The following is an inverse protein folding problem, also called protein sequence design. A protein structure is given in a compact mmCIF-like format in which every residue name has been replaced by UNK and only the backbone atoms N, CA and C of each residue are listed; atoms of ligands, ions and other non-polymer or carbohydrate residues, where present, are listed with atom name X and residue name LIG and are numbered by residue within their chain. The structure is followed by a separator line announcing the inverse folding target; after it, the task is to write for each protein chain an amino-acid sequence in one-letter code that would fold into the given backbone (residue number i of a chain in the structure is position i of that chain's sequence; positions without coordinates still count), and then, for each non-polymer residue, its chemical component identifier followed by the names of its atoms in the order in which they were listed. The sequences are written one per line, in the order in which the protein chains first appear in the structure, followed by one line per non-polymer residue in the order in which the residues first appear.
data_IF_519634565524
#
_entry.id   IF_519634565524
#
_cell.length_a   1.000
_cell.length_b   1.000
_cell.length_c   1.000
_cell.angle_alpha   90.00
_cell.angle_beta   90.00
_cell.angle_gamma   90.00
#
_symmetry.space_group_name_H-M   'P 1'
#
loop_
_entity.id
_entity.type
_entity.pdbx_description
1 polymer ?
#
# COMPACT_ATOMS: atom_id res chain seq x y z
N UNK A 1 40.41 36.76 -80.59
CA UNK A 1 39.41 37.69 -81.50
C UNK A 1 38.25 38.06 -80.09
N UNK A 2 37.97 38.80 -79.62
CA UNK A 2 37.79 40.56 -79.77
C UNK A 2 37.05 41.07 -78.34
N UNK A 3 38.12 41.24 -77.26
CA UNK A 3 38.50 42.68 -76.52
C UNK A 3 37.44 43.53 -76.09
N UNK A 4 37.27 43.87 -75.15
CA UNK A 4 37.92 45.36 -74.53
C UNK A 4 37.25 45.51 -73.47
N UNK A 5 37.46 46.11 -72.25
CA UNK A 5 38.65 46.68 -71.80
C UNK A 5 38.74 47.46 -70.35
N UNK A 6 39.92 47.39 -69.19
CA UNK A 6 40.31 48.78 -68.85
C UNK A 6 38.97 49.62 -68.33
N UNK A 7 39.16 49.84 -66.84
CA UNK A 7 40.04 50.54 -65.74
C UNK A 7 39.66 51.31 -64.28
N UNK A 8 40.84 51.04 -63.33
CA UNK A 8 41.03 51.94 -62.42
C UNK A 8 40.37 52.47 -61.75
N UNK A 9 40.39 52.66 -59.80
CA UNK A 9 40.73 53.77 -59.15
C UNK A 9 39.75 53.61 -58.13
N UNK A 10 40.83 53.42 -56.64
CA UNK A 10 41.62 53.94 -55.68
C UNK A 10 40.71 55.18 -54.72
N UNK A 11 40.82 55.47 -53.34
CA UNK A 11 40.45 56.07 -52.35
C UNK A 11 39.09 56.64 -52.45
N UNK A 12 38.84 56.30 -50.92
CA UNK A 12 38.18 57.35 -49.97
C UNK A 12 36.64 57.89 -50.38
N UNK A 13 36.42 58.23 -49.28
CA UNK A 13 36.21 58.56 -48.01
C UNK A 13 34.66 58.41 -47.42
N UNK A 14 34.29 58.97 -46.17
CA UNK A 14 33.37 59.21 -45.05
C UNK A 14 32.25 59.74 -45.59
N UNK A 15 31.14 59.13 -45.46
CA UNK A 15 29.37 60.14 -45.47
C UNK A 15 28.50 59.03 -44.88
N UNK A 16 28.25 59.35 -43.35
CA UNK A 16 26.97 59.63 -42.78
C UNK A 16 25.64 58.42 -43.13
N UNK A 17 25.45 58.34 -41.58
CA UNK A 17 24.33 57.84 -41.16
C UNK A 17 22.85 57.71 -41.67
N UNK A 18 22.47 56.35 -42.19
CA UNK A 18 21.01 56.47 -42.34
C UNK A 18 20.47 55.17 -41.77
N UNK A 19 19.24 55.10 -40.92
CA UNK A 19 18.67 54.09 -40.38
C UNK A 19 17.30 53.77 -41.59
N UNK A 20 17.48 52.17 -42.37
CA UNK A 20 16.11 51.95 -41.71
C UNK A 20 16.41 49.76 -42.51
N UNK A 21 16.03 49.39 -41.84
CA UNK A 21 15.15 47.68 -41.59
C UNK A 21 15.58 46.94 -42.93
N UNK A 22 15.67 45.70 -42.59
CA UNK A 22 15.40 44.67 -42.93
C UNK A 22 16.52 43.83 -44.14
N UNK A 23 16.79 42.49 -43.58
CA UNK A 23 17.44 41.51 -44.28
C UNK A 23 18.67 40.13 -43.57
N UNK A 24 18.31 39.54 -42.35
CA UNK A 24 18.69 38.31 -41.93
C UNK A 24 19.91 37.95 -42.48
N UNK A 25 21.03 37.63 -41.28
CA UNK A 25 21.26 36.21 -40.81
C UNK A 25 22.26 36.86 -40.32
N UNK A 26 22.30 36.28 -38.90
CA UNK A 26 23.19 34.77 -37.97
C UNK A 26 22.43 34.10 -37.74
N UNK A 27 23.44 32.73 -38.36
CA UNK A 27 23.44 31.64 -37.75
C UNK A 27 23.95 31.97 -36.24
N UNK A 28 22.65 31.19 -35.61
CA UNK A 28 22.72 30.89 -34.38
C UNK A 28 23.25 29.71 -34.09
N UNK A 29 24.07 28.98 -33.23
CA UNK A 29 24.22 28.12 -33.34
C UNK A 29 23.62 27.57 -32.20
N UNK A 30 22.01 26.69 -32.88
CA UNK A 30 21.49 26.24 -30.84
C UNK A 30 21.80 24.99 -31.07
N UNK A 31 22.72 24.71 -30.08
CA UNK A 31 22.45 23.46 -29.00
C UNK A 31 21.48 23.68 -28.89
N UNK A 32 20.48 23.17 -29.39
CA UNK A 32 19.16 22.66 -29.04
C UNK A 32 19.24 21.75 -28.28
N UNK A 33 19.48 22.00 -26.98
CA UNK A 33 19.15 21.09 -25.88
C UNK A 33 18.06 21.34 -25.26
N UNK A 34 17.07 21.22 -26.20
CA UNK A 34 15.89 21.32 -25.43
C UNK A 34 15.65 21.07 -23.96
N UNK A 35 15.45 21.47 -23.19
CA UNK A 35 15.49 21.22 -21.63
C UNK A 35 14.39 20.26 -21.53
N UNK A 36 15.36 18.51 -21.22
CA UNK A 36 14.54 17.48 -21.24
C UNK A 36 12.98 17.79 -20.07
N UNK A 37 11.81 17.49 -20.59
CA UNK A 37 10.58 18.32 -20.00
C UNK A 37 10.98 17.88 -18.17
N UNK A 38 10.77 19.01 -17.68
CA UNK A 38 10.70 18.47 -15.74
C UNK A 38 9.58 17.85 -15.51
N UNK A 39 9.32 16.52 -16.06
CA UNK A 39 7.64 15.84 -15.95
C UNK A 39 8.45 14.90 -14.43
N UNK A 40 7.21 14.82 -13.76
CA UNK A 40 7.21 13.74 -12.54
C UNK A 40 6.26 13.13 -12.96
N UNK A 41 6.28 11.65 -12.99
CA UNK A 41 5.07 10.87 -13.56
C UNK A 41 5.24 9.83 -12.15
N UNK A 42 3.50 9.77 -11.76
CA UNK A 42 3.51 9.20 -10.66
C UNK A 42 2.44 7.64 -12.08
N UNK A 43 3.80 6.52 -11.80
CA UNK A 43 2.57 5.34 -12.60
C UNK A 43 1.98 4.48 -12.33
N UNK A 44 0.81 3.75 -12.38
CA UNK A 44 0.15 2.43 -11.74
C UNK A 44 -0.96 2.93 -10.37
N UNK A 45 -0.43 4.10 -9.78
CA UNK A 45 -1.03 3.96 -8.00
C UNK A 45 -2.04 3.41 -8.03
N UNK A 46 -2.43 2.49 -7.14
CA UNK A 46 -3.27 1.38 -7.32
C UNK A 46 -4.35 2.10 -6.20
N UNK A 47 -5.65 2.08 -6.44
CA UNK A 47 -6.74 2.34 -6.05
C UNK A 47 -7.66 0.90 -5.50
N UNK A 48 -7.37 1.00 -4.05
CA UNK A 48 -8.08 -0.26 -3.26
C UNK A 48 -8.99 0.48 -1.80
N UNK A 49 -10.11 -0.43 -1.23
CA UNK A 49 -11.15 -0.23 -0.26
C UNK A 49 -10.12 -0.28 0.99
N UNK A 50 -8.83 -0.73 1.18
CA UNK A 50 -8.08 -1.09 2.03
C UNK A 50 -7.42 0.44 2.52
N UNK A 51 -7.15 0.66 1.47
CA UNK A 51 -6.68 2.16 1.81
C UNK A 51 -7.65 3.54 1.86
N UNK A 52 -8.70 3.21 1.93
CA UNK A 52 -10.09 4.27 2.61
C UNK A 52 -9.95 4.19 4.34
N UNK A 53 -10.47 5.19 4.56
CA UNK A 53 -10.46 5.40 5.73
C UNK A 53 -11.66 6.32 6.24
N UNK A 54 -12.20 5.81 6.74
CA UNK A 54 -12.26 4.23 7.65
C UNK A 54 -12.31 3.50 6.30
N UNK A 55 -11.78 1.95 6.46
CA UNK A 55 -11.68 0.76 5.40
C UNK A 55 -13.16 0.85 5.05
N UNK A 56 -13.34 0.44 3.82
CA UNK A 56 -14.62 -0.55 3.64
C UNK A 56 -14.18 -2.01 3.21
N UNK A 57 -15.45 -2.21 2.79
CA UNK A 57 -15.81 -3.98 1.97
C UNK A 57 -15.70 -4.21 0.95
N UNK A 58 -15.40 -3.28 0.20
CA UNK A 58 -15.43 -3.06 -1.86
C UNK A 58 -14.42 -3.91 -2.52
N UNK A 59 -15.01 -4.54 -2.92
CA UNK A 59 -14.10 -5.52 -3.44
C UNK A 59 -13.45 -5.06 -5.09
N UNK A 60 -14.15 -3.66 -5.55
CA UNK A 60 -13.28 -2.82 -6.90
C UNK A 60 -12.22 -2.62 -6.54
N UNK A 61 -11.47 -2.59 -7.99
CA UNK A 61 -10.19 -2.01 -7.96
C UNK A 61 -10.18 -0.93 -8.61
N UNK A 62 -8.41 -0.30 -8.48
CA UNK A 62 -8.77 0.46 -9.99
C UNK A 62 -6.83 0.54 -10.00
N UNK A 63 -6.69 1.76 -10.81
CA UNK A 63 -5.28 2.52 -10.61
C UNK A 63 -5.47 3.31 -11.06
N UNK A 64 -4.42 4.86 -10.87
CA UNK A 64 -4.35 6.28 -11.48
C UNK A 64 -2.37 6.12 -12.45
N UNK A 65 -2.79 7.11 -13.09
CA UNK A 65 -1.43 7.60 -13.37
C UNK A 65 -1.32 9.17 -13.48
N UNK A 66 -0.34 10.04 -13.29
CA UNK A 66 -0.35 11.67 -13.07
C UNK A 66 1.16 11.28 -14.17
N UNK A 67 1.27 12.11 -14.94
CA UNK A 67 2.35 13.26 -15.17
C UNK A 67 1.76 14.52 -15.02
N UNK A 68 3.17 15.18 -14.33
CA UNK A 68 2.91 16.44 -13.97
C UNK A 68 4.48 17.14 -14.26
N UNK A 69 4.06 18.55 -15.18
CA UNK A 69 4.95 19.21 -16.19
C UNK A 69 5.04 20.56 -15.07
N UNK A 70 6.12 20.57 -14.43
CA UNK A 70 6.50 21.70 -13.46
C UNK A 70 6.70 23.13 -14.05
N UNK A 71 6.90 22.95 -15.82
CA UNK A 71 7.09 24.45 -16.17
C UNK A 71 5.85 25.17 -16.23
N UNK A 72 4.54 24.27 -16.69
CA UNK A 72 3.73 24.97 -16.63
C UNK A 72 2.46 24.19 -15.61
N UNK A 73 3.02 24.16 -14.78
CA UNK A 73 2.31 23.31 -13.41
C UNK A 73 0.81 22.30 -13.96
N UNK A 74 0.82 21.85 -14.96
CA UNK A 74 0.10 21.10 -15.49
C UNK A 74 0.14 19.55 -15.34
N UNK A 75 -0.74 19.13 -14.59
CA UNK A 75 -1.30 17.81 -14.28
C UNK A 75 -1.94 16.86 -15.20
N UNK A 76 -1.60 15.93 -15.70
CA UNK A 76 -2.43 15.50 -16.64
C UNK A 76 -2.49 13.44 -15.82
N UNK A 77 -4.00 13.04 -15.73
CA UNK A 77 -4.18 11.99 -15.27
C UNK A 77 -5.02 10.86 -15.96
N UNK A 78 -4.71 9.64 -15.80
CA UNK A 78 -5.72 8.73 -16.38
C UNK A 78 -6.05 7.88 -15.48
N UNK A 79 -7.36 7.27 -15.31
CA UNK A 79 -7.88 6.49 -14.29
C UNK A 79 -8.41 5.03 -15.22
N UNK A 80 -7.95 3.82 -14.51
CA UNK A 80 -8.75 2.86 -14.59
C UNK A 80 -9.71 2.52 -13.51
N UNK A 81 -10.53 1.98 -13.44
CA UNK A 81 -11.22 0.69 -12.27
C UNK A 81 -12.02 -0.33 -13.06
N UNK A 82 -12.56 -1.01 -12.14
CA UNK A 82 -13.61 -2.32 -12.45
C UNK A 82 -13.78 -2.56 -11.30
N UNK A 83 -15.27 -3.10 -11.25
CA UNK A 83 -16.25 -3.20 -9.85
C UNK A 83 -17.30 -2.55 -9.07
N UNK A 84 -16.89 -1.45 -9.91
CA UNK A 84 -17.64 -0.61 -9.38
C UNK A 84 -18.57 0.74 -9.96
N UNK A 85 -19.17 1.58 -10.28
CA UNK A 85 -20.01 2.89 -10.63
C UNK A 85 -20.07 3.92 -9.96
N UNK A 86 -18.52 4.67 -10.11
CA UNK A 86 -18.62 5.85 -9.54
C UNK A 86 -19.24 6.98 -9.71
N UNK A 87 -19.90 7.76 -8.65
CA UNK A 87 -20.69 9.00 -8.42
C UNK A 87 -19.99 9.92 -8.48
N UNK A 88 -18.48 9.83 -8.03
CA UNK A 88 -17.87 11.58 -7.96
C UNK A 88 -16.23 11.03 -7.92
N UNK A 89 -15.44 11.49 -7.88
CA UNK A 89 -13.92 11.37 -7.96
C UNK A 89 -13.30 12.87 -7.42
N UNK A 90 -12.41 12.90 -6.87
CA UNK A 90 -11.86 13.78 -6.31
C UNK A 90 -10.61 13.45 -5.71
N UNK A 91 -9.22 14.44 -6.02
CA UNK A 91 -8.43 14.56 -5.23
C UNK A 91 -8.10 15.33 -4.15
N UNK A 92 -7.67 14.73 -2.97
CA UNK A 92 -8.10 15.24 -1.65
C UNK A 92 -6.03 15.50 -1.49
N UNK A 93 -6.51 16.62 -0.39
CA UNK A 93 -5.02 16.32 0.85
C UNK A 93 -5.14 16.09 1.86
N UNK A 94 -4.33 14.62 2.24
CA UNK A 94 -4.11 13.99 3.08
C UNK A 94 -2.84 12.90 3.45
N UNK A 95 -2.33 13.11 4.25
CA UNK A 95 -1.28 11.85 4.44
C UNK A 95 -2.02 10.11 4.74
N UNK A 96 -0.72 9.18 4.08
CA UNK A 96 -1.55 7.76 4.47
C UNK A 96 -2.30 7.57 5.58
N UNK A 97 -3.52 7.18 5.23
CA UNK A 97 -4.06 6.67 6.29
C UNK A 97 -4.53 8.17 7.35
N UNK A 98 -4.94 9.16 6.86
CA UNK A 98 -5.61 10.22 7.37
C UNK A 98 -6.77 11.07 6.15
N UNK A 99 -7.80 11.27 6.20
CA UNK A 99 -8.73 11.67 5.44
C UNK A 99 -8.40 13.13 5.27
N UNK A 100 -8.80 14.08 3.76
CA UNK A 100 -8.77 14.82 3.75
C UNK A 100 -9.55 15.97 3.01
N UNK A 101 -9.18 17.02 2.71
CA UNK A 101 -10.13 18.04 2.29
C UNK A 101 -9.82 17.65 0.83
N UNK A 102 -10.63 18.15 -0.29
CA UNK A 102 -10.86 18.09 -1.43
C UNK A 102 -9.91 18.94 -2.21
N UNK A 103 -9.08 18.85 -3.20
CA UNK A 103 -8.43 19.66 -3.84
C UNK A 103 -8.81 20.20 -4.70
N UNK A 104 -9.22 19.10 -5.71
CA UNK A 104 -10.10 19.65 -7.08
C UNK A 104 -10.92 18.32 -7.83
N UNK A 105 -11.66 18.06 -8.29
CA UNK A 105 -12.83 17.56 -8.94
C UNK A 105 -12.20 16.69 -10.06
N UNK A 106 -12.83 15.92 -9.93
CA UNK A 106 -12.16 15.15 -11.48
C UNK A 106 -13.59 15.00 -12.21
N UNK A 107 -14.07 15.58 -13.26
CA UNK A 107 -15.29 15.70 -14.17
C UNK A 107 -15.55 14.59 -14.65
N UNK A 108 -17.00 14.12 -14.68
CA UNK A 108 -17.20 13.09 -15.48
C UNK A 108 -18.00 14.03 -16.86
N UNK A 109 -17.64 12.61 -17.79
CA UNK A 109 -18.29 11.52 -17.31
C UNK A 109 -17.52 10.51 -16.79
N UNK A 110 -17.59 9.33 -16.13
CA UNK A 110 -16.96 8.43 -15.14
C UNK A 110 -17.34 7.16 -16.23
N UNK A 111 -16.01 7.10 -16.89
CA UNK A 111 -15.58 5.94 -17.81
C UNK A 111 -13.88 4.87 -16.96
N UNK A 112 -13.65 4.16 -16.95
CA UNK A 112 -12.46 2.96 -16.86
C UNK A 112 -11.57 3.51 -18.12
N UNK A 113 -10.43 3.84 -18.03
CA UNK A 113 -9.37 4.55 -19.14
C UNK A 113 -9.69 6.36 -19.16
N UNK A 114 -10.81 7.28 -18.44
CA UNK A 114 -11.09 8.76 -18.71
C UNK A 114 -9.68 8.58 -18.14
N UNK A 115 -9.59 10.23 -18.92
CA UNK A 115 -8.02 11.12 -18.75
C UNK A 115 -8.61 13.10 -18.41
N UNK A 116 -7.82 13.51 -18.21
CA UNK A 116 -7.90 14.92 -17.95
C UNK A 116 -6.75 15.60 -17.16
N UNK A 117 -7.09 16.59 -17.28
CA UNK A 117 -5.39 17.63 -17.10
C UNK A 117 -6.65 18.78 -16.12
N UNK A 118 -5.17 19.71 -15.02
CA UNK A 118 -5.68 20.21 -14.33
C UNK A 118 -4.39 21.32 -14.02
N UNK A 119 -4.65 22.68 -13.88
CA UNK A 119 -3.31 23.69 -13.70
C UNK A 119 -3.36 23.40 -12.19
N UNK A 120 -2.20 22.88 -11.44
CA UNK A 120 -2.09 23.07 -9.63
C UNK A 120 -1.72 24.52 -9.31
N UNK A 121 -2.07 24.72 -8.43
CA UNK A 121 -1.51 26.00 -7.69
C UNK A 121 -0.03 26.07 -6.94
N UNK A 122 0.93 26.63 -6.70
CA UNK A 122 2.03 26.27 -6.08
C UNK A 122 1.70 25.58 -4.69
N UNK A 123 0.83 25.69 -3.95
CA UNK A 123 0.14 24.78 -3.09
C UNK A 123 0.18 23.26 -3.06
N UNK A 124 -0.86 23.16 -4.21
CA UNK A 124 -0.88 21.81 -4.25
C UNK A 124 0.25 20.82 -5.17
N UNK A 125 0.67 21.83 -6.48
CA UNK A 125 2.24 20.75 -6.09
C UNK A 125 2.96 20.32 -5.25
N UNK A 126 3.33 20.81 -4.13
CA UNK A 126 3.96 21.14 -3.26
C UNK A 126 3.41 19.80 -2.29
N UNK A 127 2.04 19.92 -2.36
CA UNK A 127 1.20 18.77 -1.77
C UNK A 127 1.46 17.58 -2.62
N UNK A 128 1.54 17.59 -3.68
CA UNK A 128 1.80 16.27 -4.91
C UNK A 128 3.22 15.74 -4.53
N UNK A 129 3.97 16.68 -4.57
CA UNK A 129 5.73 16.49 -4.58
C UNK A 129 5.92 15.51 -3.45
N UNK A 130 5.44 16.27 -2.44
CA UNK A 130 5.59 15.55 -0.99
C UNK A 130 4.44 14.77 -0.58
N UNK A 131 4.07 13.86 -1.82
CA UNK A 131 3.28 12.50 -1.70
C UNK A 131 1.69 12.73 -0.53
N UNK A 132 1.19 14.16 -0.56
CA UNK A 132 0.05 14.31 0.63
C UNK A 132 -1.17 14.66 -0.40
N UNK A 133 -1.15 14.21 -1.74
CA UNK A 133 -2.31 14.10 -2.95
C UNK A 133 -2.97 12.70 -2.74
N UNK A 134 -3.80 12.25 -2.75
CA UNK A 134 -4.54 11.00 -2.99
C UNK A 134 -5.88 11.31 -3.94
N UNK A 135 -6.08 10.14 -4.72
CA UNK A 135 -7.19 10.11 -5.77
C UNK A 135 -8.42 9.41 -4.52
N UNK A 136 -9.34 9.71 -4.57
CA UNK A 136 -10.55 9.30 -3.90
C UNK A 136 -11.99 8.50 -5.04
N UNK A 137 -12.22 7.75 -4.87
CA UNK A 137 -13.48 7.70 -6.03
C UNK A 137 -14.94 6.93 -5.04
N UNK A 138 -15.71 7.64 -5.12
CA UNK A 138 -16.68 7.21 -4.43
C UNK A 138 -18.13 6.27 -5.15
N UNK A 139 -18.81 5.68 -4.39
CA UNK A 139 -20.20 4.92 -5.34
C UNK A 139 -21.76 5.10 -4.84
N UNK A 140 -22.29 4.54 -5.14
CA UNK A 140 -23.76 4.78 -4.01
C UNK A 140 -23.51 3.52 -2.86
N UNK A 141 -22.84 2.62 -2.79
CA UNK A 141 -22.83 2.27 -1.84
C UNK A 141 -21.84 2.38 -0.51
N UNK A 142 -20.60 3.58 -1.29
CA UNK A 142 -20.04 3.57 -0.33
C UNK A 142 -19.23 5.24 -0.52
N UNK A 143 -20.53 6.44 -0.38
CA UNK A 143 -20.78 7.35 -0.55
C UNK A 143 -19.58 8.45 0.37
N UNK A 144 -18.81 7.91 1.49
CA UNK A 144 -17.70 8.67 1.76
C UNK A 144 -16.28 8.49 1.09
N UNK A 145 -16.44 7.52 0.15
CA UNK A 145 -15.46 6.81 -0.64
C UNK A 145 -15.42 5.34 -0.57
N UNK A 146 -14.97 4.57 -1.95
CA UNK A 146 -14.84 3.38 -2.14
C UNK A 146 -13.75 2.99 -2.44
N UNK A 147 -12.93 3.67 -3.25
CA UNK A 147 -11.59 3.54 -3.62
C UNK A 147 -10.59 4.69 -2.91
N UNK A 148 -9.42 4.31 -2.69
CA UNK A 148 -8.06 5.52 -2.40
C UNK A 148 -7.03 5.52 -3.09
N UNK A 149 -6.02 6.02 -3.23
CA UNK A 149 -5.02 5.57 -3.26
C UNK A 149 -3.78 6.89 -3.31
N UNK A 150 -2.64 6.93 -2.54
CA UNK A 150 -1.77 7.84 -2.24
C UNK A 150 -0.99 7.72 -3.52
N UNK A 151 -1.13 9.33 -4.07
CA UNK A 151 0.30 9.68 -5.67
C UNK A 151 1.39 9.88 -4.83
N UNK A 152 1.92 8.81 -4.93
CA UNK A 152 3.45 7.91 -5.02
C UNK A 152 4.07 7.82 -6.28
N UNK A 153 4.95 8.25 -6.42
CA UNK A 153 6.37 7.93 -7.41
C UNK A 153 6.77 6.76 -7.84
N UNK A 154 7.04 5.78 -8.95
CA UNK A 154 7.71 4.52 -8.75
C UNK A 154 8.72 3.77 -7.71
N UNK A 155 9.55 5.50 -7.35
CA UNK A 155 10.65 4.94 -6.19
C UNK A 155 9.75 4.98 -4.66
N UNK A 156 8.61 5.23 -4.65
CA UNK A 156 7.90 5.08 -3.38
C UNK A 156 7.06 3.81 -2.93
N UNK A 157 6.93 3.30 -1.54
CA UNK A 157 6.07 2.20 -1.47
C UNK A 157 4.98 2.55 -0.50
N UNK A 158 3.78 2.72 -0.98
CA UNK A 158 2.86 2.98 0.11
C UNK A 158 2.71 1.90 1.38
N UNK A 159 2.74 2.01 2.74
CA UNK A 159 2.83 0.70 3.88
C UNK A 159 1.33 1.37 4.55
N UNK A 160 0.22 1.12 4.32
CA UNK A 160 -1.22 1.67 4.54
C UNK A 160 -2.22 0.22 5.78
N UNK A 161 -2.44 0.89 6.69
CA UNK A 161 -3.06 0.35 7.50
C UNK A 161 -2.97 -0.88 7.79
N UNK A 162 -1.59 -0.84 7.95
CA UNK A 162 -0.51 -2.54 9.14
C UNK A 162 -1.44 -2.00 10.32
N UNK A 163 -2.91 -2.94 10.70
CA UNK A 163 -3.27 -3.08 11.99
C UNK A 163 -1.79 -3.95 13.21
N UNK A 164 -2.19 -3.25 14.02
CA UNK A 164 -1.98 -3.89 15.54
C UNK A 164 -2.32 -4.50 16.41
N UNK A 165 -2.32 -5.50 16.90
CA UNK A 165 -3.27 -6.38 17.60
C UNK A 165 -2.25 -7.15 18.65
N UNK A 166 -3.21 -7.39 20.11
CA UNK A 166 -2.80 -8.91 21.30
C UNK A 166 -2.36 -10.03 19.94
N UNK A 167 -3.23 -10.24 19.85
CA UNK A 167 -3.36 -11.08 18.95
C UNK A 167 -2.32 -11.70 17.70
N UNK A 168 -1.61 -10.36 17.57
CA UNK A 168 -0.58 -10.56 16.93
C UNK A 168 0.61 -10.87 17.78
N UNK A 169 0.81 -10.72 18.50
CA UNK A 169 2.25 -11.56 19.33
C UNK A 169 2.29 -13.25 19.33
N UNK A 170 3.60 -13.04 19.66
CA UNK A 170 4.20 -14.45 19.86
C UNK A 170 4.53 -14.82 20.97
N UNK A 171 3.89 -15.51 21.91
CA UNK A 171 2.76 -15.98 21.16
C UNK A 171 1.67 -15.07 21.63
N UNK A 172 0.53 -15.20 21.37
CA UNK A 172 -0.49 -14.18 21.37
C UNK A 172 -1.20 -13.64 22.77
N UNK A 173 -1.48 -12.63 22.84
CA UNK A 173 -1.53 -12.15 24.07
C UNK A 173 -3.22 -11.72 24.10
N UNK A 174 -4.00 -11.08 25.59
CA UNK A 174 -5.02 -11.25 25.87
C UNK A 174 -5.34 -9.54 25.34
N UNK A 175 -4.00 -8.78 25.16
CA UNK A 175 -4.66 -7.19 24.87
C UNK A 175 -5.37 -6.86 24.10
N UNK A 176 -6.36 -5.93 24.61
CA UNK A 176 -7.46 -5.51 23.55
C UNK A 176 -7.27 -4.02 23.29
N UNK A 177 -5.81 -3.37 23.19
CA UNK A 177 -5.22 -2.65 22.54
C UNK A 177 -5.37 -2.70 21.06
N UNK A 178 -5.04 -1.88 20.27
CA UNK A 178 -5.09 -1.54 19.22
C UNK A 178 -4.26 -0.49 18.94
N UNK A 179 -3.71 -0.52 17.33
CA UNK A 179 -2.86 0.12 16.72
C UNK A 179 -2.77 0.17 15.39
N UNK A 180 -2.38 1.76 14.74
CA UNK A 180 -2.19 1.38 13.35
C UNK A 180 -1.04 2.21 12.38
N UNK A 181 -0.62 1.25 11.82
CA UNK A 181 0.74 2.23 11.13
C UNK A 181 0.28 2.53 9.67
N UNK A 182 0.90 3.46 9.68
CA UNK A 182 1.07 3.84 8.28
C UNK A 182 2.31 4.45 8.05
N UNK A 183 2.62 4.37 6.15
CA UNK A 183 3.79 5.15 5.95
C UNK A 183 4.03 5.38 4.78
N UNK A 184 5.26 5.91 3.89
CA UNK A 184 5.67 5.81 2.55
C UNK A 184 7.36 5.48 2.91
N UNK A 185 7.58 4.43 2.28
CA UNK A 185 9.18 3.92 1.86
C UNK A 185 9.40 4.66 0.61
N UNK A 186 10.75 5.44 1.07
CA UNK A 186 11.40 5.71 -0.22
C UNK A 186 12.46 5.91 -0.20
N UNK A 187 12.46 4.53 -1.75
CA UNK A 187 13.71 3.54 -2.10
C UNK A 187 14.98 4.48 -2.45
N UNK A 188 15.04 5.67 -2.66
CA UNK A 188 16.13 6.68 -2.70
C UNK A 188 16.71 6.90 -2.14
N UNK A 189 16.03 7.75 -0.29
CA UNK A 189 16.87 7.51 0.85
C UNK A 189 16.58 6.27 1.62
N UNK A 190 16.15 5.24 1.08
CA UNK A 190 15.73 4.21 1.90
C UNK A 190 15.40 4.63 3.16
N UNK A 191 14.36 5.44 3.64
CA UNK A 191 13.54 5.79 4.53
C UNK A 191 11.86 5.46 4.56
N UNK A 192 11.00 4.82 5.63
CA UNK A 192 10.27 5.43 5.76
C UNK A 192 9.68 6.79 6.63
N UNK A 193 8.99 7.69 5.68
CA UNK A 193 7.84 8.49 6.86
C UNK A 193 7.04 8.07 7.15
N UNK A 194 6.55 8.32 8.35
CA UNK A 194 5.44 7.05 9.20
C UNK A 194 4.58 7.67 10.48
N UNK A 195 3.61 6.84 10.69
CA UNK A 195 2.49 8.25 11.49
C UNK A 195 2.45 6.23 11.65
N UNK A 196 1.97 6.33 13.37
CA UNK A 196 1.34 5.20 14.24
C UNK A 196 0.06 6.34 15.30
N UNK A 197 -0.88 5.43 15.17
CA UNK A 197 -2.22 5.61 15.97
C UNK A 197 -1.92 4.39 16.71
N UNK A 198 -2.04 4.81 18.21
CA UNK A 198 -2.23 3.52 19.58
C UNK A 198 -3.57 3.67 20.14
N UNK A 199 -4.33 3.61 20.18
CA UNK A 199 -5.15 3.20 21.23
C UNK A 199 -5.59 1.62 22.61
N UNK A 200 -5.86 2.67 23.61
CA UNK A 200 -6.01 1.53 24.72
C UNK A 200 -3.94 1.05 25.44
N UNK A 201 -3.43 1.78 24.97
CA UNK A 201 -2.24 1.66 25.52
C UNK A 201 -1.21 2.94 25.43
N UNK A 202 -0.04 2.99 25.79
CA UNK A 202 0.80 4.13 25.91
C UNK A 202 1.93 3.69 25.72
N UNK A 203 2.97 3.71 24.81
CA UNK A 203 3.85 3.06 24.24
C UNK A 203 5.31 3.56 25.44
N UNK A 204 6.04 2.12 25.71
CA UNK A 204 7.12 2.45 26.19
C UNK A 204 8.30 2.35 25.58
N UNK A 205 8.62 1.78 24.13
CA UNK A 205 8.84 1.92 23.29
C UNK A 205 9.04 0.93 21.89
N UNK A 206 9.29 0.83 20.79
CA UNK A 206 8.56 0.70 19.69
C UNK A 206 10.10 0.41 18.71
N UNK A 207 9.88 -0.72 18.30
CA UNK A 207 10.68 -1.79 17.20
C UNK A 207 10.24 -2.18 15.70
N UNK A 208 10.84 -2.03 14.97
CA UNK A 208 10.85 -2.77 13.83
C UNK A 208 11.84 -3.77 13.94
N UNK A 209 11.18 -5.17 13.87
CA UNK A 209 12.15 -6.50 14.23
C UNK A 209 11.67 -7.52 12.56
N UNK A 210 12.99 -8.39 12.40
CA UNK A 210 12.87 -9.33 11.42
C UNK A 210 12.24 -10.75 11.74
N UNK A 211 11.01 -10.78 10.94
CA UNK A 211 10.39 -12.42 10.97
C UNK A 211 9.78 -12.23 9.72
N UNK A 212 9.04 -13.52 9.62
CA UNK A 212 7.87 -13.44 8.76
C UNK A 212 6.99 -12.93 9.43
N UNK A 213 5.42 -13.52 9.22
CA UNK A 213 4.01 -13.57 10.29
C UNK A 213 4.17 -14.69 10.83
N UNK A 214 3.77 -14.71 12.49
CA UNK A 214 3.61 -15.72 13.42
C UNK A 214 5.05 -16.19 13.60
N UNK A 215 6.55 -15.32 13.31
CA UNK A 215 7.13 -15.95 13.81
C UNK A 215 7.67 -14.73 14.79
N UNK A 216 8.56 -14.97 16.00
CA UNK A 216 9.53 -13.99 16.34
C UNK A 216 11.32 -13.69 15.82
N UNK A 217 11.44 -12.20 15.91
CA UNK A 217 12.76 -12.27 15.13
C UNK A 217 13.57 -11.19 15.98
N UNK A 218 15.02 -10.85 15.32
CA UNK A 218 15.89 -10.17 15.71
C UNK A 218 15.27 -8.48 15.67
N UNK A 219 15.36 -7.48 16.93
CA UNK A 219 15.57 -5.85 16.55
C UNK A 219 16.15 -5.98 15.51
N UNK A 220 15.39 -4.99 14.09
CA UNK A 220 16.42 -4.05 13.11
C UNK A 220 16.81 -2.80 13.26
N UNK A 221 15.77 -1.97 13.62
CA UNK A 221 15.41 -0.49 14.05
C UNK A 221 14.70 -0.23 15.12
N UNK A 222 15.29 0.73 16.01
CA UNK A 222 13.70 1.31 17.34
C UNK A 222 13.29 2.65 16.42
N UNK A 223 11.95 2.61 16.30
CA UNK A 223 10.99 3.26 16.40
C UNK A 223 10.44 4.52 17.02
N UNK A 224 11.08 6.04 16.71
CA UNK A 224 10.36 7.01 17.86
C UNK A 224 9.77 7.84 17.85
N UNK A 225 8.40 7.98 18.58
CA UNK A 225 7.87 8.80 19.17
C UNK A 225 6.60 8.01 17.71
N UNK A 226 5.19 8.64 17.74
CA UNK A 226 4.41 8.19 16.48
C UNK A 226 4.21 8.90 15.74
N UNK A 227 5.26 9.70 15.21
CA UNK A 227 5.31 10.52 13.74
C UNK A 227 6.79 10.68 14.00
N UNK A 228 7.07 10.37 12.49
CA UNK A 228 8.48 11.03 11.87
C UNK A 228 9.04 10.11 10.84
N UNK A 229 10.47 9.73 10.68
CA UNK A 229 11.34 9.32 9.19
C UNK A 229 12.42 8.53 10.11
N UNK A 230 12.31 7.29 9.36
CA UNK A 230 13.40 5.73 10.04
C UNK A 230 14.44 6.59 9.81
N UNK A 231 15.87 5.76 10.19
CA UNK A 231 17.25 5.66 9.72
C UNK A 231 17.12 5.14 8.64
N UNK A 232 18.15 5.16 7.68
CA UNK A 232 17.78 4.70 6.33
C UNK A 232 18.54 3.36 6.23
N UNK A 233 17.65 2.51 5.89
CA UNK A 233 17.70 1.15 5.90
C UNK A 233 19.16 0.75 4.79
N UNK A 234 19.56 -0.62 5.41
CA UNK A 234 20.22 -1.75 4.35
C UNK A 234 19.54 -1.93 3.25
N UNK A 235 20.56 -2.52 2.24
CA UNK A 235 20.02 -3.49 1.30
C UNK A 235 19.15 -4.95 1.68
N UNK A 236 19.82 -5.17 2.56
CA UNK A 236 19.04 -6.48 3.02
C UNK A 236 17.94 -6.00 4.01
N UNK A 237 17.46 -4.97 4.93
CA UNK A 237 16.27 -4.48 5.39
C UNK A 237 14.96 -4.03 4.74
N UNK A 238 16.05 -3.70 3.15
CA UNK A 238 14.69 -3.23 2.24
C UNK A 238 14.05 -4.46 1.86
N UNK A 239 14.69 -5.41 1.12
CA UNK A 239 14.27 -7.05 0.94
C UNK A 239 13.47 -7.08 1.96
N UNK A 240 13.86 -7.35 3.08
CA UNK A 240 12.98 -7.62 4.40
C UNK A 240 11.22 -6.92 4.14
N UNK A 241 12.13 -5.68 4.60
CA UNK A 241 10.34 -4.38 4.17
C UNK A 241 9.53 -5.26 3.04
N UNK A 242 10.24 -5.04 2.01
CA UNK A 242 9.66 -4.90 0.82
C UNK A 242 8.66 -6.83 0.19
N UNK A 243 9.42 -8.04 1.21
CA UNK A 243 9.08 -9.09 0.66
C UNK A 243 7.96 -9.12 2.34
N UNK A 244 7.74 -7.93 2.88
CA UNK A 244 7.03 -8.30 4.17
C UNK A 244 7.24 -9.06 5.36
N UNK A 245 8.60 -9.35 5.67
CA UNK A 245 9.13 -9.54 6.76
C UNK A 245 9.88 -9.23 7.47
N UNK A 246 8.77 -7.80 7.65
CA UNK A 246 9.15 -6.84 8.65
C UNK A 246 7.98 -6.83 9.35
N UNK A 247 8.02 -6.57 11.18
CA UNK A 247 6.88 -6.18 11.98
C UNK A 247 7.20 -5.08 12.76
N UNK A 248 6.00 -4.42 13.19
CA UNK A 248 6.12 -3.04 14.34
C UNK A 248 5.79 -3.94 15.61
N UNK A 249 6.40 -4.17 16.39
CA UNK A 249 6.20 -4.30 17.80
C UNK A 249 5.84 -2.97 18.55
N UNK A 250 5.13 -3.04 19.48
CA UNK A 250 4.86 -2.14 20.39
C UNK A 250 4.34 -2.37 22.29
N UNK A 251 5.80 -2.16 22.97
CA UNK A 251 5.67 -2.20 24.56
C UNK A 251 4.87 -1.37 25.27
N UNK A 252 4.13 -1.55 26.02
CA UNK A 252 4.25 -1.10 27.28
C UNK A 252 4.49 -1.64 28.82
N UNK A 253 4.49 -0.65 29.88
CA UNK A 253 4.38 -0.83 30.79
C UNK A 253 3.83 -2.28 31.40
N UNK A 254 2.96 -2.52 31.03
CA UNK A 254 1.98 -3.68 31.32
C UNK A 254 2.53 -5.27 30.53
N UNK A 255 3.01 -4.74 29.42
CA UNK A 255 3.75 -5.94 28.67
C UNK A 255 5.03 -5.11 27.64
N UNK A 256 6.10 -5.42 28.54
CA UNK A 256 7.51 -5.10 28.34
C UNK A 256 8.23 -5.88 27.26
N UNK A 257 7.14 -7.26 26.82
CA UNK A 257 8.16 -7.95 25.78
C UNK A 257 7.34 -7.76 24.48
N UNK A 258 6.13 -6.71 24.49
CA UNK A 258 5.33 -6.21 23.55
C UNK A 258 4.27 -6.92 24.03
N UNK A 259 3.33 -5.52 23.45
CA UNK A 259 1.51 -5.47 23.94
C UNK A 259 1.08 -6.12 22.80
N UNK A 260 1.46 -5.54 21.68
CA UNK A 260 0.49 -5.39 20.52
C UNK A 260 1.47 -5.27 19.25
N UNK A 261 1.63 -6.49 18.19
CA UNK A 261 2.62 -6.42 16.36
C UNK A 261 1.67 -6.36 15.70
N UNK A 262 2.30 -5.68 14.87
CA UNK A 262 1.52 -5.80 13.07
C UNK A 262 2.63 -5.87 12.33
N UNK A 263 2.28 -7.12 11.76
CA UNK A 263 3.12 -7.25 10.25
C UNK A 263 3.51 -6.11 9.27
N UNK A 264 4.38 -5.80 9.12
CA UNK A 264 4.76 -4.31 8.10
C UNK A 264 4.49 -4.96 6.14
N UNK A 265 3.80 -4.21 5.32
CA UNK A 265 3.32 -4.73 4.30
C UNK A 265 2.93 -4.00 3.21
N UNK A 266 3.20 -3.94 2.60
CA UNK A 266 2.68 -2.89 1.29
C UNK A 266 0.89 -3.26 0.68
N UNK A 267 0.73 -2.09 0.42
CA UNK A 267 -0.90 -1.97 0.47
C UNK A 267 -1.26 -3.11 -0.48
N UNK A 268 -0.51 -3.91 -1.48
CA UNK A 268 -0.57 -4.89 -2.36
C UNK A 268 -1.24 -6.19 -0.99
N UNK A 269 -1.04 -6.06 -0.09
CA UNK A 269 -0.74 -7.31 0.90
C UNK A 269 -1.77 -6.95 2.08
N UNK A 270 -2.81 -8.20 2.03
CA UNK A 270 -3.52 -8.23 3.68
C UNK A 270 -2.91 -9.69 4.09
N UNK A 271 -2.87 -9.14 5.69
CA UNK A 271 -2.88 -9.44 6.28
C UNK A 271 -4.13 -10.23 7.66
N UNK A 272 -4.16 -11.22 8.03
CA UNK A 272 -4.73 -11.94 8.59
C UNK A 272 -4.50 -12.87 9.97
N UNK A 273 -4.51 -12.33 11.29
CA UNK A 273 -4.53 -12.73 12.00
C UNK A 273 -5.63 -13.30 13.31
N UNK A 274 -5.50 -14.56 13.92
CA UNK A 274 -6.52 -15.04 14.63
C UNK A 274 -6.25 -16.05 15.77
N UNK A 275 -7.16 -15.91 17.15
CA UNK A 275 -6.59 -16.99 17.49
C UNK A 275 -7.72 -18.47 17.12
N UNK A 276 -7.47 -19.35 17.46
CA UNK A 276 -7.90 -20.67 17.36
C UNK A 276 -8.49 -21.21 18.97
N UNK A 277 -9.77 -21.21 18.73
CA UNK A 277 -10.39 -22.00 19.95
C UNK A 277 -11.61 -22.69 19.85
N UNK A 278 -11.70 -23.60 21.35
CA UNK A 278 -12.92 -24.12 21.04
C UNK A 278 -13.76 -23.75 21.35
N UNK A 279 -14.02 -22.48 21.50
CA UNK A 279 -15.07 -21.95 22.34
C UNK A 279 -15.21 -20.74 20.44
N UNK A 280 -15.25 -20.32 19.28
CA UNK A 280 -15.04 -20.15 18.22
C UNK A 280 -15.75 -21.42 16.92
N UNK A 281 -15.83 -22.71 17.42
CA UNK A 281 -16.89 -23.85 17.27
C UNK A 281 -17.92 -23.55 16.99
N UNK A 282 -18.67 -24.10 16.24
CA UNK A 282 -20.10 -24.45 15.91
C UNK A 282 -20.72 -25.13 16.42
N UNK A 283 -21.03 -25.75 17.34
CA UNK A 283 -21.29 -25.27 18.72
C UNK A 283 -20.05 -25.45 19.37
N UNK A 284 -19.48 -24.55 19.94
CA UNK A 284 -18.43 -24.34 21.39
C UNK A 284 -17.86 -25.77 21.76
N UNK A 285 -16.86 -26.20 21.85
CA UNK A 285 -16.57 -27.64 22.07
C UNK A 285 -15.98 -27.94 23.61
N UNK A 286 -15.85 -27.02 24.14
CA UNK A 286 -15.54 -26.49 25.63
C UNK A 286 -13.65 -26.87 25.99
N UNK A 287 -13.32 -27.57 24.48
CA UNK A 287 -11.61 -27.25 24.37
C UNK A 287 -11.04 -26.82 24.98
N UNK A 288 -9.97 -27.07 25.66
CA UNK A 288 -8.81 -26.13 26.54
C UNK A 288 -8.00 -25.74 25.37
N UNK A 289 -7.87 -26.68 23.96
CA UNK A 289 -6.63 -26.55 22.70
C UNK A 289 -6.95 -25.00 22.87
N UNK A 290 -5.50 -24.36 22.02
CA UNK A 290 -5.67 -22.97 21.74
C UNK A 290 -4.41 -23.22 20.58
N UNK A 291 -4.59 -22.10 19.31
CA UNK A 291 -3.78 -21.56 18.61
C UNK A 291 -3.53 -20.43 18.25
N UNK A 292 -2.70 -19.85 16.83
CA UNK A 292 -3.33 -18.77 16.17
C UNK A 292 -2.52 -19.45 14.63
N UNK A 293 -3.53 -18.85 13.80
CA UNK A 293 -2.94 -18.49 12.62
C UNK A 293 -3.11 -17.26 11.86
N UNK A 294 -1.63 -17.17 11.39
CA UNK A 294 -1.40 -15.56 10.68
C UNK A 294 -1.05 -15.85 9.00
N UNK A 295 -1.42 -14.96 8.39
CA UNK A 295 -1.68 -14.84 6.69
C UNK A 295 -1.41 -13.85 6.28
N UNK A 296 -0.78 -14.24 4.87
CA UNK A 296 -0.62 -13.17 4.17
C UNK A 296 -1.45 -13.42 2.75
N UNK A 297 -1.85 -12.40 2.49
CA UNK A 297 -2.44 -12.73 0.96
C UNK A 297 -1.66 -11.37 0.17
N UNK A 298 -1.32 -12.44 -1.23
CA UNK A 298 -0.88 -10.76 -2.18
C UNK A 298 -1.22 -10.89 -3.22
N UNK A 299 -1.75 -9.94 -3.22
CA UNK A 299 -2.89 -9.55 -4.81
C UNK A 299 -1.99 -9.73 -6.12
N UNK A 300 -0.40 -9.68 -5.86
CA UNK A 300 -0.25 -9.57 -7.22
C UNK A 300 0.20 -10.82 -7.90
N UNK A 301 -0.21 -12.27 -7.48
CA UNK A 301 0.49 -13.47 -7.50
C UNK A 301 -0.79 -14.28 -7.07
N UNK A 302 -1.68 -13.41 -6.06
CA UNK A 302 -3.01 -14.27 -5.40
C UNK A 302 -2.31 -15.32 -4.70
N UNK A 303 -1.37 -15.37 -4.11
CA UNK A 303 -0.74 -16.29 -3.09
C UNK A 303 -1.70 -15.70 -1.33
N UNK A 304 -1.85 -16.48 -0.91
CA UNK A 304 -2.10 -17.22 0.81
C UNK A 304 -0.99 -17.79 1.14
N UNK A 305 -0.40 -17.36 2.35
CA UNK A 305 0.88 -17.66 3.05
C UNK A 305 0.67 -17.96 4.03
N UNK A 306 0.86 -18.78 5.01
CA UNK A 306 0.31 -18.84 6.35
C UNK A 306 0.74 -19.59 7.32
N UNK A 307 1.31 -19.57 8.76
CA UNK A 307 1.64 -20.02 9.97
C UNK A 307 0.50 -20.54 10.39
N UNK A 308 0.69 -21.73 11.07
CA UNK A 308 -0.20 -22.11 11.89
C UNK A 308 0.66 -22.23 13.25
N UNK A 309 0.02 -22.21 14.39
CA UNK A 309 0.82 -22.57 16.17
C UNK A 309 -0.62 -22.91 16.94
N UNK A 310 -0.19 -24.31 17.46
CA UNK A 310 -0.95 -24.66 18.62
C UNK A 310 -0.63 -24.93 19.83
N UNK A 311 -1.29 -25.90 20.75
CA UNK A 311 -0.90 -26.36 21.79
C UNK A 311 -2.16 -27.00 22.31
N UNK A 312 -1.83 -28.21 23.18
CA UNK A 312 -3.20 -28.95 23.67
C UNK A 312 -4.09 -29.82 22.82
N UNK A 313 -3.68 -29.74 21.39
CA UNK A 313 -4.30 -30.65 20.63
C UNK A 313 -2.89 -31.83 20.08
N UNK A 314 -3.53 -32.60 19.48
CA UNK A 314 -2.86 -33.72 18.37
C UNK A 314 -3.44 -34.08 17.23
N UNK A 315 -3.55 -32.84 16.01
CA UNK A 315 -4.43 -32.79 15.21
C UNK A 315 -4.55 -34.40 14.07
N UNK A 316 -5.34 -34.56 13.58
CA UNK A 316 -5.68 -35.61 12.52
C UNK A 316 -6.33 -34.98 11.36
N UNK A 317 -6.55 -33.63 11.31
CA UNK A 317 -7.12 -33.36 10.07
C UNK A 317 -6.94 -31.01 10.19
N UNK A 318 -6.30 -30.71 9.26
CA UNK A 318 -6.90 -29.36 9.16
C UNK A 318 -7.39 -28.35 7.60
N UNK A 319 -8.45 -27.86 8.04
CA UNK A 319 -8.90 -27.05 6.62
C UNK A 319 -9.57 -25.77 6.63
N UNK A 320 -9.22 -24.91 5.61
CA UNK A 320 -10.14 -23.84 5.60
C UNK A 320 -11.32 -23.67 5.01
N UNK A 321 -12.34 -23.38 5.45
CA UNK A 321 -13.65 -23.75 5.04
C UNK A 321 -14.10 -21.91 4.72
N UNK A 322 -15.09 -21.85 3.83
CA UNK A 322 -16.42 -20.88 3.32
C UNK A 322 -17.26 -20.90 4.23
N UNK A 323 -17.36 -20.04 5.47
CA UNK A 323 -18.49 -19.81 6.15
C UNK A 323 -18.68 -18.19 6.89
N UNK A 324 -19.48 -17.79 6.85
CA UNK A 324 -19.32 -16.06 7.82
C UNK A 324 -19.08 -16.89 9.30
N UNK A 325 -18.48 -15.55 10.15
CA UNK A 325 -18.80 -16.30 11.37
C UNK A 325 -19.89 -16.45 12.28
N UNK A 326 -19.51 -17.72 13.42
CA UNK A 326 -20.69 -18.09 13.57
C UNK A 326 -21.59 -18.86 12.63
N UNK A 327 -21.24 -19.61 11.57
CA UNK A 327 -21.79 -20.65 10.62
C UNK A 327 -20.26 -21.47 10.28
N UNK A 328 -21.15 -22.52 9.95
CA UNK A 328 -20.67 -23.33 9.43
C UNK A 328 -20.25 -23.52 8.27
N UNK A 329 -19.55 -24.12 7.40
CA UNK A 329 -19.61 -24.37 5.52
C UNK A 329 -18.60 -25.51 5.07
N UNK A 330 -18.79 -25.21 3.76
CA UNK A 330 -18.23 -26.52 2.99
C UNK A 330 -16.56 -25.96 3.19
N UNK A 331 -15.41 -27.37 2.77
CA UNK A 331 -14.35 -27.22 2.69
C UNK A 331 -13.75 -26.33 1.44
N UNK A 332 -13.15 -25.82 1.77
CA UNK A 332 -12.18 -24.44 0.28
C UNK A 332 -10.90 -25.23 -0.18
N UNK A 333 -10.25 -25.48 1.26
CA UNK A 333 -9.01 -26.44 1.20
C UNK A 333 -8.50 -26.76 2.52
N UNK A 334 -7.78 -28.07 2.42
CA UNK A 334 -7.07 -29.06 3.20
C UNK A 334 -5.51 -28.53 3.32
N UNK A 335 -5.54 -28.28 4.52
CA UNK A 335 -3.54 -28.15 4.98
C UNK A 335 -2.89 -29.40 5.13
N UNK A 336 -1.97 -29.99 4.27
CA UNK A 336 -1.37 -31.03 4.39
C UNK A 336 -0.49 -31.34 5.04
N UNK A 337 -0.49 -32.08 6.42
CA UNK A 337 0.39 -32.84 6.63
C UNK A 337 1.59 -33.41 6.51
N UNK A 338 2.62 -33.64 7.13
CA UNK A 338 2.99 -33.55 8.42
C UNK A 338 2.10 -32.62 9.33
N UNK A 339 0.74 -32.41 10.85
CA UNK A 339 0.82 -31.50 11.71
C UNK A 339 2.01 -31.24 12.23
N UNK A 340 2.89 -30.16 12.59
CA UNK A 340 3.38 -30.21 14.14
C UNK A 340 3.11 -28.33 14.43
N UNK A 341 3.10 -27.86 15.68
CA UNK A 341 3.00 -26.65 15.70
C UNK A 341 3.85 -25.24 14.92
N UNK A 342 3.46 -24.45 14.66
CA UNK A 342 4.40 -23.61 13.50
C UNK A 342 4.98 -24.04 12.76
N UNK A 343 4.22 -25.01 12.02
CA UNK A 343 3.81 -25.16 10.60
C UNK A 343 3.56 -24.11 9.24
N UNK A 344 4.39 -23.69 8.28
CA UNK A 344 3.95 -23.01 7.16
C UNK A 344 3.15 -23.59 6.26
N UNK A 345 2.47 -23.15 5.41
CA UNK A 345 2.02 -23.17 4.10
C UNK A 345 1.70 -22.16 3.32
N UNK A 346 1.50 -21.94 1.90
CA UNK A 346 1.13 -21.36 0.56
C UNK A 346 0.13 -21.64 -0.07
N UNK A 347 -0.35 -21.30 -0.75
CA UNK A 347 -1.75 -21.66 -1.96
C UNK A 347 -1.87 -20.45 -2.53
N UNK A 348 -2.00 -20.70 -4.17
CA UNK A 348 -2.22 -19.59 -5.12
C UNK A 348 -4.12 -19.77 -5.21
N UNK A 349 -4.64 -18.82 -4.87
CA UNK A 349 -5.93 -18.63 -5.27
C UNK A 349 -6.54 -18.47 -6.48
N UNK A 350 -7.57 -18.89 -6.56
CA UNK A 350 -9.05 -18.36 -7.71
C UNK A 350 -9.46 -16.86 -7.17
N UNK A 351 -9.88 -16.56 -8.20
CA UNK A 351 -10.62 -15.26 -8.05
C UNK A 351 -11.70 -15.45 -7.36
N UNK A 352 -12.69 -16.92 -7.01
CA UNK A 352 -13.47 -17.12 -6.00
C UNK A 352 -13.62 -16.92 -4.53
N UNK A 353 -11.92 -17.56 -4.53
CA UNK A 353 -11.27 -17.89 -3.31
C UNK A 353 -11.04 -16.64 -2.61
N UNK A 354 -10.33 -15.71 -3.88
CA UNK A 354 -10.01 -14.43 -3.65
C UNK A 354 -11.08 -13.46 -2.59
N UNK A 355 -12.00 -13.43 -3.23
CA UNK A 355 -13.41 -12.76 -2.86
C UNK A 355 -13.88 -12.92 -2.00
N UNK A 356 -13.85 -14.53 -1.45
CA UNK A 356 -14.40 -15.12 -0.08
C UNK A 356 -13.55 -14.59 1.08
N UNK A 357 -12.37 -14.82 0.66
CA UNK A 357 -11.56 -14.46 1.93
C UNK A 357 -11.37 -13.04 1.88
N UNK A 358 -10.92 -12.06 1.14
CA UNK A 358 -11.23 -10.59 1.85
C UNK A 358 -12.88 -10.19 2.17
N UNK A 359 -13.65 -10.87 1.89
CA UNK A 359 -15.03 -11.01 2.64
C UNK A 359 -15.12 -11.58 3.53
N UNK A 360 -13.89 -12.19 4.63
CA UNK A 360 -13.66 -12.57 5.86
C UNK A 360 -14.39 -14.12 5.92
N UNK A 361 -14.92 -14.16 4.73
CA UNK A 361 -15.62 -15.68 4.79
C UNK A 361 -15.32 -17.17 5.26
N UNK A 362 -13.23 -16.72 5.49
CA UNK A 362 -12.73 -17.89 5.41
C UNK A 362 -12.11 -18.07 7.22
N UNK A 363 -12.43 -19.17 7.70
CA UNK A 363 -12.06 -19.57 8.68
C UNK A 363 -11.21 -21.06 8.59
N UNK A 364 -10.25 -21.11 9.47
CA UNK A 364 -9.28 -22.66 9.70
C UNK A 364 -10.14 -23.10 10.86
N UNK A 365 -10.01 -24.58 10.62
CA UNK A 365 -10.50 -25.84 11.62
C UNK A 365 -9.26 -26.61 12.11
N UNK A 366 -9.61 -26.96 12.60
CA UNK A 366 -8.46 -28.24 13.51
C UNK A 366 -8.87 -29.53 13.96
N UNK A 367 -8.85 -30.47 13.35
CA UNK A 367 -9.62 -31.59 13.67
C UNK A 367 -8.64 -32.46 14.77
N UNK A 368 -9.52 -33.21 15.56
CA UNK A 368 -8.56 -34.51 16.35
C UNK A 368 -9.50 -35.40 16.55
N UNK A 369 -8.95 -36.48 17.18
CA UNK A 369 -9.43 -37.71 17.34
C UNK A 369 -10.96 -37.52 18.53
N UNK A 370 -10.88 -37.25 19.12
CA UNK A 370 -11.80 -36.43 19.87
C UNK A 370 -12.83 -35.54 19.46
N UNK A 371 -12.77 -34.94 18.68
CA UNK A 371 -13.60 -33.84 17.98
C UNK A 371 -13.67 -33.79 16.47
N UNK A 372 -13.88 -35.28 15.57
CA UNK A 372 -14.02 -35.43 14.13
C UNK A 372 -14.61 -34.28 13.41
N UNK A 373 -15.66 -33.49 14.09
CA UNK A 373 -16.05 -32.36 13.18
C UNK A 373 -15.77 -30.71 13.62
N UNK A 374 -14.28 -31.38 14.11
CA UNK A 374 -13.49 -29.88 14.28
C UNK A 374 -13.44 -29.77 15.68
N UNK A 375 -11.98 -29.36 16.48
CA UNK A 375 -11.57 -28.89 17.78
C UNK A 375 -11.75 -27.59 18.12
N UNK A 376 -10.94 -26.86 17.24
CA UNK A 376 -10.58 -25.20 17.37
C UNK A 376 -10.81 -24.74 16.13
N UNK A 377 -11.52 -23.27 16.47
CA UNK A 377 -12.16 -22.76 14.93
C UNK A 377 -11.13 -21.18 15.31
N UNK A 378 -10.50 -20.77 14.18
CA UNK A 378 -10.09 -19.19 13.75
C UNK A 378 -11.12 -18.56 12.55
N UNK A 379 -11.69 -17.52 12.64
CA UNK A 379 -12.38 -16.77 11.51
C UNK A 379 -11.16 -15.99 10.76
N UNK A 380 -10.59 -16.20 9.72
CA UNK A 380 -9.77 -15.35 9.01
C UNK A 380 -10.24 -13.68 8.92
N UNK A 381 -9.40 -13.03 9.80
CA UNK A 381 -10.27 -11.31 9.81
C UNK A 381 -8.74 -10.74 9.87
N UNK A 382 -8.76 -9.50 9.12
CA UNK A 382 -8.08 -8.36 9.04
C UNK A 382 -7.55 -7.58 9.98
#
# INVERSE_FOLDING_TARGET
MQKFAFTHKLFASAGLLGILMAGTSCEKDSDTNMPMADVVNFNNVQLSSQQEVPENSSNATGSYSIQYDKNSNQLAYTINYTGTTPTAMHFHKGEVGVAGGVEFEVAGPYTSGMKGTVKLTEAQEADLLASKLYLNMHSANFAAGELRGQAVTEDKVVLSNVKLSGKQEVPGNNSTATGTFNGIYDKTTKKIDYSIALNGLTASAMHLHKAAAGVNGDVVMEIMGLKGTTAAFTSAQETDLLSGNLYLNVHSAAQPGGEIRGQVVTDQKVVFASRLSGENEVAPTGSQATGNIYAVYDKSNKKLSYNIAYTGINPTAMHFHKGAAGTNGGVEMEVVGPYSSGMTGSVTLNATQEADLLKGLWYLNVHSAAFAGGEIRAQLVK
#
